data_IF_476883898294
#
_entry.id   IF_476883898294
#
_cell.length_a   1.000
_cell.length_b   1.000
_cell.length_c   1.000
_cell.angle_alpha   90.00
_cell.angle_beta   90.00
_cell.angle_gamma   90.00
#
_symmetry.space_group_name_H-M   'P 1'
#
loop_
_entity.id
_entity.type
_entity.pdbx_description
1 polymer ?
#
# COMPACT_ATOMS: atom_id res chain seq x y z
N UNK A 1 -19.92 -16.30 7.79
CA UNK A 1 -18.67 -17.29 8.04
C UNK A 1 -17.15 -16.08 7.97
N UNK A 2 -16.56 -16.07 8.50
CA UNK A 2 -15.24 -15.28 8.30
C UNK A 2 -14.49 -16.34 8.31
N UNK A 3 -14.06 -16.30 7.04
CA UNK A 3 -12.62 -16.92 6.37
C UNK A 3 -11.42 -15.96 6.98
N UNK A 4 -10.76 -16.29 7.60
CA UNK A 4 -9.59 -15.80 8.61
C UNK A 4 -8.79 -15.87 6.95
N UNK A 5 -8.33 -14.46 7.21
CA UNK A 5 -7.05 -13.72 6.29
C UNK A 5 -6.41 -14.36 6.11
N UNK A 6 -5.71 -15.25 7.17
CA UNK A 6 -4.61 -15.71 7.60
C UNK A 6 -4.35 -17.20 7.02
N UNK A 7 -5.74 -17.91 6.35
CA UNK A 7 -5.63 -18.87 5.79
C UNK A 7 -5.90 -18.75 3.95
N UNK A 8 -5.62 -17.72 3.35
CA UNK A 8 -5.69 -17.22 2.01
C UNK A 8 -4.63 -18.09 1.36
N UNK A 9 -4.80 -18.94 0.48
CA UNK A 9 -3.47 -19.58 -0.49
C UNK A 9 -3.86 -18.94 -1.87
N UNK A 10 -4.79 -18.07 -2.10
CA UNK A 10 -4.90 -17.44 -3.18
C UNK A 10 -5.10 -15.99 -3.50
N UNK A 11 -4.30 -15.10 -3.75
CA UNK A 11 -4.70 -13.51 -4.05
C UNK A 11 -5.01 -12.91 -5.01
N UNK A 12 -5.71 -12.35 -5.47
CA UNK A 12 -5.74 -11.56 -6.43
C UNK A 12 -5.83 -10.07 -6.10
N UNK A 13 -4.99 -9.18 -6.45
CA UNK A 13 -3.98 -9.92 -7.67
C UNK A 13 -3.32 -11.14 -7.41
N UNK A 14 -2.62 -12.04 -7.99
CA UNK A 14 -1.46 -13.04 -7.46
C UNK A 14 0.18 -12.20 -6.81
N UNK A 15 0.38 -12.90 -5.58
CA UNK A 15 1.49 -12.02 -4.98
C UNK A 15 2.44 -12.88 -5.90
N UNK A 16 3.90 -11.60 -6.08
CA UNK A 16 4.94 -12.21 -7.00
C UNK A 16 5.93 -13.92 -6.19
N UNK A 17 5.74 -14.33 -7.46
CA UNK A 17 6.24 -15.22 -6.64
C UNK A 17 7.80 -15.35 -5.64
N UNK A 18 8.39 -16.32 -4.59
CA UNK A 18 8.74 -15.95 -3.62
C UNK A 18 10.55 -16.26 -4.59
N UNK A 19 11.62 -15.75 -4.57
CA UNK A 19 12.70 -15.65 -5.02
C UNK A 19 13.50 -16.89 -4.15
N UNK A 20 14.31 -18.16 -5.00
CA UNK A 20 14.69 -19.10 -4.78
C UNK A 20 15.65 -18.75 -3.34
N UNK A 21 15.52 -19.13 -1.75
CA UNK A 21 16.37 -18.70 -0.86
C UNK A 21 16.50 -17.49 -0.59
N UNK A 22 15.68 -16.56 -0.64
CA UNK A 22 15.46 -15.21 -0.50
C UNK A 22 14.07 -14.54 0.21
N UNK A 23 13.22 -15.44 -0.11
CA UNK A 23 11.98 -15.40 0.19
C UNK A 23 11.12 -14.18 -0.53
N UNK A 24 10.40 -13.40 0.11
CA UNK A 24 9.01 -12.31 -0.77
C UNK A 24 9.51 -11.42 -1.13
N UNK A 25 9.85 -10.85 -2.56
CA UNK A 25 10.03 -9.41 -2.96
C UNK A 25 9.26 -8.37 -1.99
N UNK A 26 10.05 -7.41 -1.31
CA UNK A 26 9.15 -6.66 -0.40
C UNK A 26 9.61 -5.07 -0.82
N UNK A 27 9.40 -4.31 -0.97
CA UNK A 27 8.93 -2.58 -1.22
C UNK A 27 9.22 -2.05 0.28
N UNK A 28 10.24 -0.86 0.28
CA UNK A 28 10.35 -0.34 1.49
C UNK A 28 9.86 1.33 1.06
N UNK A 29 9.31 1.72 1.24
CA UNK A 29 9.84 3.18 1.15
C UNK A 29 9.80 4.01 2.53
N UNK A 30 11.05 4.44 2.39
CA UNK A 30 11.57 5.36 3.72
C UNK A 30 11.29 6.98 3.69
N UNK A 31 10.52 7.62 4.38
CA UNK A 31 10.28 8.91 4.33
C UNK A 31 10.03 9.36 6.27
N UNK A 32 11.03 10.47 6.03
CA UNK A 32 11.01 11.34 7.52
C UNK A 32 10.93 10.23 8.28
N UNK A 33 11.87 9.61 8.56
CA UNK A 33 11.70 8.41 9.49
C UNK A 33 10.51 7.64 9.85
N UNK A 34 10.04 7.27 9.04
CA UNK A 34 9.03 6.27 8.99
C UNK A 34 8.55 5.50 7.39
N UNK A 35 8.24 4.05 7.52
CA UNK A 35 8.30 2.91 6.29
C UNK A 35 6.75 2.84 6.03
N UNK A 36 6.78 2.66 4.80
CA UNK A 36 5.71 1.82 3.95
C UNK A 36 6.23 0.44 3.46
N UNK A 37 5.84 -0.46 4.33
CA UNK A 37 5.91 -1.66 3.16
C UNK A 37 5.06 -2.49 2.75
N UNK A 38 5.33 -2.92 1.02
CA UNK A 38 4.51 -3.32 0.12
C UNK A 38 5.04 -4.81 -0.34
N UNK A 39 4.28 -5.48 -0.33
CA UNK A 39 4.24 -6.66 -1.32
C UNK A 39 4.04 -6.89 -2.23
N UNK A 40 3.52 -5.94 -3.23
CA UNK A 40 2.98 -6.21 -4.52
C UNK A 40 3.13 -4.42 -5.48
N UNK A 41 3.54 -4.40 -6.32
CA UNK A 41 3.40 -2.92 -7.22
C UNK A 41 1.97 -2.64 -6.87
N UNK A 42 0.95 -3.16 -6.92
CA UNK A 42 -0.09 -3.23 -7.26
C UNK A 42 -0.91 -2.40 -5.67
N UNK A 43 -0.33 -2.25 -4.35
CA UNK A 43 -0.62 -2.35 -3.37
C UNK A 43 -0.06 -0.77 -3.33
N UNK A 44 1.74 -0.65 -3.83
CA UNK A 44 1.72 1.32 -3.94
C UNK A 44 1.29 1.69 -4.98
N UNK A 45 0.79 1.35 -6.32
CA UNK A 45 -0.55 1.63 -6.84
C UNK A 45 -1.40 2.18 -6.07
N UNK A 46 -2.16 1.79 -5.40
CA UNK A 46 -3.47 2.29 -4.76
C UNK A 46 -3.53 2.52 -3.21
N UNK A 47 -1.72 2.67 -2.73
CA UNK A 47 -1.41 3.90 -1.76
C UNK A 47 -1.30 5.08 -2.58
N UNK A 48 -0.98 5.08 -3.55
CA UNK A 48 -0.20 6.09 -4.68
C UNK A 48 -1.42 7.04 -5.09
N UNK A 49 -2.81 6.27 -5.44
CA UNK A 49 -4.01 6.55 -5.95
C UNK A 49 -4.89 7.14 -4.42
N UNK A 50 -4.96 6.69 -3.18
CA UNK A 50 -5.65 7.08 -2.02
C UNK A 50 -4.99 8.50 -1.85
N UNK A 51 -3.52 8.50 -1.53
CA UNK A 51 -2.80 9.67 -1.16
C UNK A 51 -2.50 10.80 -2.22
N UNK A 52 -2.65 10.26 -3.36
CA UNK A 52 -2.62 11.69 -4.26
C UNK A 52 -4.22 12.49 -4.48
N UNK A 53 -5.43 11.79 -4.23
CA UNK A 53 -7.08 12.35 -3.71
C UNK A 53 -6.33 13.84 -2.86
N UNK A 54 -7.44 15.06 -3.48
CA UNK A 54 -7.07 16.30 -2.98
C UNK A 54 -7.69 16.50 -1.20
N UNK A 55 -8.83 15.04 -1.40
CA UNK A 55 -9.80 15.03 -0.28
C UNK A 55 -9.56 13.69 0.10
N UNK A 56 -8.68 13.32 1.34
CA UNK A 56 -8.65 12.06 2.08
C UNK A 56 -9.98 11.25 1.82
N UNK A 57 -10.25 9.66 0.84
CA UNK A 57 -11.44 9.44 1.28
C UNK A 57 -11.27 8.67 3.10
N UNK A 58 -12.26 8.87 3.16
CA UNK A 58 -13.08 7.88 4.51
C UNK A 58 -11.93 6.44 4.72
N UNK A 59 -11.34 6.35 5.74
CA UNK A 59 -10.80 4.85 5.89
C UNK A 59 -11.60 3.84 5.67
N UNK A 60 -12.82 4.09 6.19
CA UNK A 60 -14.16 3.16 6.53
C UNK A 60 -15.02 2.98 5.40
N UNK A 61 -14.58 3.41 4.52
CA UNK A 61 -15.34 3.52 3.00
C UNK A 61 -14.24 2.46 2.40
N UNK A 62 -12.99 2.99 2.39
CA UNK A 62 -11.86 2.19 2.22
C UNK A 62 -11.59 0.71 2.70
N UNK A 63 -11.93 0.44 4.09
CA UNK A 63 -12.21 -0.71 4.30
C UNK A 63 -13.59 -1.19 4.12
N UNK A 64 -14.40 -1.08 3.88
CA UNK A 64 -15.75 -1.59 3.70
C UNK A 64 -15.80 -2.80 2.50
N UNK A 65 -15.38 -2.70 1.72
CA UNK A 65 -15.02 -3.24 0.56
C UNK A 65 -14.59 -4.97 1.28
N UNK A 66 -13.51 -4.50 1.81
CA UNK A 66 -12.81 -6.05 2.53
C UNK A 66 -13.20 -6.28 3.85
N UNK A 67 -13.85 -5.80 4.43
CA UNK A 67 -14.95 -6.15 5.87
C UNK A 67 -13.75 -5.69 7.07
N UNK A 68 -13.01 -4.70 6.29
CA UNK A 68 -11.36 -4.09 7.31
C UNK A 68 -11.87 -2.71 7.81
N UNK A 69 -13.67 -2.38 7.80
CA UNK A 69 -13.43 -0.66 8.33
C UNK A 69 -12.76 0.04 9.20
N UNK A 70 -12.52 -1.10 10.13
CA UNK A 70 -11.32 -0.69 11.30
C UNK A 70 -9.86 -0.53 11.35
N UNK A 71 -9.59 -1.38 10.28
CA UNK A 71 -7.90 -1.98 10.11
C UNK A 71 -7.58 -0.99 8.95
N UNK A 72 -8.16 -0.25 7.88
CA UNK A 72 -7.43 0.46 7.06
C UNK A 72 -6.21 1.61 7.40
N UNK A 73 -4.98 1.31 6.73
CA UNK A 73 -3.74 1.61 6.61
C UNK A 73 -3.53 2.82 7.16
N UNK A 74 -4.65 4.12 6.17
CA UNK A 74 -4.76 4.72 6.31
C UNK A 74 -4.59 5.66 7.78
N UNK A 75 -5.92 5.08 8.68
CA UNK A 75 -6.71 5.27 10.14
C UNK A 75 -5.24 5.24 11.21
N UNK A 76 -4.04 4.61 10.75
CA UNK A 76 -2.85 4.70 11.24
C UNK A 76 -1.70 5.36 10.92
N UNK A 77 -1.60 5.79 10.11
CA UNK A 77 -0.84 6.50 9.24
C UNK A 77 -0.23 8.15 10.32
N UNK A 78 0.91 8.20 10.40
CA UNK A 78 1.35 9.18 10.93
C UNK A 78 0.86 10.31 10.40
N UNK A 79 0.14 11.19 11.38
CA UNK A 79 0.13 12.76 11.21
C UNK A 79 0.78 14.05 10.34
N UNK A 80 2.32 13.50 10.16
CA UNK A 80 3.41 14.17 9.65
C UNK A 80 3.18 13.74 8.23
N UNK A 81 2.79 12.35 7.82
CA UNK A 81 2.96 12.13 6.36
C UNK A 81 1.14 12.63 5.49
N UNK A 82 0.61 12.73 6.47
CA UNK A 82 -1.15 13.43 6.28
C UNK A 82 -1.12 14.67 5.50
N UNK A 83 0.21 15.82 5.83
CA UNK A 83 0.31 17.19 5.24
C UNK A 83 0.43 16.82 3.60
N UNK A 84 -0.46 17.77 2.94
CA UNK A 84 -0.47 17.90 1.54
C UNK A 84 0.95 17.72 0.51
N UNK A 85 1.74 18.34 1.26
CA UNK A 85 3.14 18.35 0.40
C UNK A 85 3.52 17.30 0.59
N UNK A 86 3.60 16.66 1.93
CA UNK A 86 4.55 14.98 1.77
C UNK A 86 3.56 14.06 0.83
N UNK A 87 2.46 13.82 1.17
CA UNK A 87 1.64 13.12 0.13
C UNK A 87 2.15 13.21 -0.88
N UNK A 88 2.55 14.40 -1.85
CA UNK A 88 2.58 14.43 -2.69
C UNK A 88 4.24 13.84 -3.67
N UNK A 89 4.76 14.63 -2.10
CA UNK A 89 6.25 13.83 -2.35
C UNK A 89 6.51 12.46 -2.47
N UNK A 90 5.57 11.86 -1.42
CA UNK A 90 5.22 10.05 -1.66
C UNK A 90 4.62 9.33 -2.54
N UNK A 91 3.79 10.01 -3.19
CA UNK A 91 3.17 9.70 -4.44
C UNK A 91 4.38 9.93 -5.84
N UNK A 92 4.70 11.15 -5.72
CA UNK A 92 5.78 11.17 -6.85
C UNK A 92 7.17 10.24 -6.99
N UNK A 93 7.02 9.48 -5.43
CA UNK A 93 8.69 8.90 -5.09
C UNK A 93 7.43 7.34 -5.59
N UNK A 94 6.45 6.91 -5.28
CA UNK A 94 5.93 5.77 -5.71
C UNK A 94 5.67 5.74 -6.83
N UNK A 95 5.01 6.24 -7.62
CA UNK A 95 4.81 6.86 -9.21
C UNK A 95 6.41 6.61 -9.74
N UNK A 96 7.13 6.54 -9.65
CA UNK A 96 9.03 6.86 -10.10
C UNK A 96 9.35 5.52 -10.04
N UNK A 97 9.01 4.87 -8.76
CA UNK A 97 9.17 3.22 -8.42
C UNK A 97 8.24 2.30 -9.63
N UNK A 98 7.07 2.42 -9.37
CA UNK A 98 5.83 1.92 -10.15
C UNK A 98 6.34 1.72 -11.58
N UNK A 99 6.91 2.61 -11.76
CA UNK A 99 7.46 3.13 -13.90
C UNK A 99 8.78 2.30 -13.72
N UNK A 100 9.50 2.03 -12.48
CA UNK A 100 10.16 1.00 -12.59
C UNK A 100 10.19 -0.43 -12.62
N UNK A 101 8.99 -0.77 -12.40
CA UNK A 101 8.40 -2.13 -12.13
C UNK A 101 7.85 -2.67 -13.47
N UNK A 102 7.28 -1.34 -13.93
CA UNK A 102 6.74 -1.97 -15.68
C UNK A 102 7.39 -1.97 -16.72
N UNK A 103 8.58 -1.70 -16.22
CA UNK A 103 9.68 -2.04 -17.69
C UNK A 103 10.93 -3.28 -17.41
N UNK A 104 9.88 -4.15 -16.14
CA UNK A 104 10.57 -5.65 -15.98
C UNK A 104 9.97 -6.20 -16.67
#
# INVERSE_FOLDING_TARGET
MDGAFHSATQFEPAFPAPDAGKGWPTWILEHRGHELHFASPEEMAHVAGVLGQKILPDPRVLGAEFSAVNSHWLSRMDKAWLSWKVRQEVVRRLSAALSQCGNL
#
